data_IF_519578194846
#
_entry.id   IF_519578194846
#
_cell.length_a   1.000
_cell.length_b   1.000
_cell.length_c   1.000
_cell.angle_alpha   90.00
_cell.angle_beta   90.00
_cell.angle_gamma   90.00
#
_symmetry.space_group_name_H-M   'P 1'
#
loop_
_entity.id
_entity.type
_entity.pdbx_description
1 polymer ?
#
# COMPACT_ATOMS: atom_id res chain seq x y z
N UNK A 1 11.59 7.05 13.79
CA UNK A 1 13.00 5.93 14.41
C UNK A 1 12.68 4.78 14.00
N UNK A 2 13.68 3.96 13.88
CA UNK A 2 13.68 2.77 13.07
C UNK A 2 15.11 1.76 13.80
N UNK A 3 15.36 1.48 15.06
CA UNK A 3 16.45 0.94 15.17
C UNK A 3 17.22 0.00 14.26
N UNK A 4 16.30 -1.01 14.57
CA UNK A 4 16.74 -2.59 13.57
C UNK A 4 15.71 -2.93 13.05
N UNK A 5 15.87 -2.29 11.46
CA UNK A 5 14.85 -2.78 10.04
C UNK A 5 14.47 -4.08 10.02
N UNK A 6 15.18 -5.28 10.46
CA UNK A 6 14.93 -6.34 9.72
C UNK A 6 13.05 -6.60 10.69
N UNK A 7 13.28 -6.26 11.76
CA UNK A 7 12.25 -6.75 12.57
C UNK A 7 11.04 -6.19 11.93
N UNK A 8 11.39 -4.88 10.69
CA UNK A 8 9.99 -4.70 10.74
C UNK A 8 9.85 -4.94 8.74
N UNK A 9 10.76 -5.80 8.22
CA UNK A 9 11.09 -5.93 6.96
C UNK A 9 10.87 -7.86 6.86
N UNK A 10 10.94 -8.56 7.91
CA UNK A 10 10.74 -10.09 7.76
C UNK A 10 8.99 -10.18 7.95
N UNK A 11 8.49 -10.01 8.71
CA UNK A 11 7.01 -9.86 8.83
C UNK A 11 5.71 -9.31 7.06
N UNK A 12 6.75 -8.35 6.78
CA UNK A 12 6.30 -8.10 5.28
C UNK A 12 6.41 -8.95 4.43
N UNK A 13 7.70 -9.81 4.22
CA UNK A 13 7.73 -11.09 3.18
C UNK A 13 6.94 -12.13 3.40
N UNK A 14 6.74 -12.22 5.07
CA UNK A 14 5.71 -13.23 5.28
C UNK A 14 4.20 -13.13 4.87
N UNK A 15 3.55 -11.75 5.11
CA UNK A 15 2.71 -11.46 4.54
C UNK A 15 2.29 -11.88 3.34
N UNK A 16 3.76 -10.90 2.38
CA UNK A 16 3.37 -11.43 0.66
C UNK A 16 3.21 -13.13 0.60
N UNK A 17 3.83 -13.88 1.08
CA UNK A 17 3.63 -14.93 1.01
C UNK A 17 2.38 -15.57 1.25
N UNK A 18 1.65 -15.31 2.70
CA UNK A 18 0.57 -15.37 3.29
C UNK A 18 -0.96 -14.74 1.90
N UNK A 19 -0.55 -13.55 2.02
CA UNK A 19 -1.58 -12.77 0.56
C UNK A 19 -1.73 -13.57 -0.71
N UNK A 20 -0.45 -14.02 -1.00
CA UNK A 20 -0.21 -15.28 -2.59
C UNK A 20 -0.76 -16.16 -2.91
N UNK A 21 -1.26 -17.13 -1.48
CA UNK A 21 -1.45 -17.90 -1.24
C UNK A 21 -2.78 -18.36 -0.97
N UNK A 22 -3.65 -16.92 -0.70
CA UNK A 22 -5.12 -16.57 -0.16
C UNK A 22 -5.70 -16.18 -1.89
N UNK A 23 -4.65 -16.08 -2.67
CA UNK A 23 -5.29 -15.73 -4.05
C UNK A 23 -5.96 -17.01 -4.63
N UNK A 24 -5.33 -18.52 -3.99
CA UNK A 24 -5.95 -19.83 -5.16
C UNK A 24 -6.84 -20.37 -3.63
N UNK A 25 -7.16 -19.97 -2.70
CA UNK A 25 -8.30 -20.31 -1.96
C UNK A 25 -9.48 -20.09 -2.42
N UNK A 26 -10.66 -20.68 -1.97
CA UNK A 26 -11.80 -20.91 -2.43
C UNK A 26 -12.71 -20.31 -1.17
N UNK A 27 -13.87 -19.35 -1.44
CA UNK A 27 -14.51 -18.90 0.13
C UNK A 27 -13.57 -19.00 1.22
N UNK A 28 -12.93 -17.43 1.39
CA UNK A 28 -11.96 -17.22 2.44
C UNK A 28 -13.37 -17.13 3.53
N UNK A 29 -13.29 -18.03 4.64
CA UNK A 29 -13.85 -17.45 5.99
C UNK A 29 -13.35 -16.04 6.31
N UNK A 30 -14.46 -15.71 7.37
CA UNK A 30 -14.23 -14.13 7.85
C UNK A 30 -13.00 -13.86 8.74
N UNK A 31 -12.42 -14.84 10.08
CA UNK A 31 -11.19 -14.97 10.12
C UNK A 31 -9.88 -14.54 9.81
N UNK A 32 -10.39 -15.36 8.17
CA UNK A 32 -9.29 -14.80 7.05
C UNK A 32 -9.10 -13.73 6.68
N UNK A 33 -10.29 -13.54 6.17
CA UNK A 33 -10.90 -12.01 5.90
C UNK A 33 -10.05 -11.01 6.68
N UNK A 34 -10.17 -10.91 8.10
CA UNK A 34 -9.65 -10.26 9.32
C UNK A 34 -8.39 -10.19 9.16
N UNK A 35 -7.38 -11.65 9.02
CA UNK A 35 -6.09 -11.83 9.44
C UNK A 35 -5.29 -10.82 7.56
N UNK A 36 -5.93 -11.24 6.40
CA UNK A 36 -5.82 -10.53 5.29
C UNK A 36 -5.76 -8.73 5.07
N UNK A 37 -7.03 -8.48 6.02
CA UNK A 37 -6.79 -6.78 6.73
C UNK A 37 -6.31 -6.34 7.63
N UNK A 38 -5.47 -7.17 8.53
CA UNK A 38 -4.10 -6.65 9.23
C UNK A 38 -2.73 -6.75 8.75
N UNK A 39 -3.00 -8.11 7.68
CA UNK A 39 -1.62 -7.92 6.79
C UNK A 39 -1.62 -6.97 6.03
N UNK A 40 -2.52 -6.19 5.48
CA UNK A 40 -2.70 -5.11 4.84
C UNK A 40 -2.47 -3.99 5.45
N UNK A 41 -3.00 -3.76 6.28
CA UNK A 41 -2.82 -2.10 7.24
C UNK A 41 -1.38 -2.58 8.20
N UNK A 42 -0.70 -3.37 8.59
CA UNK A 42 0.41 -3.63 9.15
C UNK A 42 1.57 -3.60 8.57
N UNK A 43 1.56 -4.19 7.18
CA UNK A 43 2.28 -4.16 6.23
C UNK A 43 2.31 -2.59 5.39
N UNK A 44 1.52 -2.02 5.13
CA UNK A 44 1.51 -0.82 4.66
C UNK A 44 2.12 0.29 5.87
N UNK A 45 1.34 -0.16 6.76
CA UNK A 45 2.21 0.79 8.00
C UNK A 45 3.97 0.78 8.33
N UNK A 46 4.33 -0.75 8.21
CA UNK A 46 5.63 -0.73 8.27
C UNK A 46 6.78 -0.30 7.43
N UNK A 47 5.91 0.11 5.94
CA UNK A 47 6.65 0.42 4.66
C UNK A 47 6.53 1.86 5.15
N UNK A 48 5.64 2.92 5.21
CA UNK A 48 5.21 3.99 5.81
C UNK A 48 6.46 4.17 6.73
N UNK A 49 6.79 3.83 7.80
CA UNK A 49 7.65 3.90 8.63
C UNK A 49 9.09 4.07 8.29
N UNK A 50 8.77 2.86 7.46
CA UNK A 50 10.37 2.07 7.29
C UNK A 50 10.66 3.39 6.42
N UNK A 51 10.03 4.39 5.30
CA UNK A 51 10.41 5.09 4.18
C UNK A 51 10.19 6.92 4.93
N UNK A 52 10.03 6.93 6.31
CA UNK A 52 10.56 7.72 7.24
C UNK A 52 11.58 7.79 7.96
N UNK A 53 12.22 7.13 7.42
CA UNK A 53 14.02 6.34 7.80
C UNK A 53 14.86 6.28 6.67
N UNK A 54 16.06 6.30 6.99
CA UNK A 54 17.61 5.89 6.36
C UNK A 54 17.14 4.67 5.86
N UNK A 55 16.56 3.44 6.64
CA UNK A 55 16.18 2.13 6.54
C UNK A 55 15.75 1.44 4.83
N UNK A 56 15.40 2.60 3.74
CA UNK A 56 15.17 1.80 2.88
C UNK A 56 16.10 3.23 1.70
N UNK A 57 16.47 2.43 0.78
CA UNK A 57 17.45 3.40 -0.29
C UNK A 57 16.31 4.25 -1.00
N UNK A 58 17.23 5.69 -1.30
CA UNK A 58 16.65 6.27 -1.97
C UNK A 58 16.28 6.13 -3.38
N UNK A 59 16.89 5.25 -3.81
CA UNK A 59 16.62 4.50 -5.52
C UNK A 59 14.87 4.19 -5.29
N UNK A 60 14.58 3.49 -3.97
CA UNK A 60 13.30 2.67 -3.82
C UNK A 60 12.43 3.79 -3.80
N UNK A 61 12.53 5.01 -2.54
CA UNK A 61 11.67 5.82 -2.47
C UNK A 61 11.26 6.49 -3.95
N UNK A 62 12.22 6.71 -4.57
CA UNK A 62 12.09 7.25 -5.62
C UNK A 62 11.48 6.68 -6.92
N UNK A 63 11.54 5.60 -6.74
CA UNK A 63 10.30 4.53 -7.55
C UNK A 63 9.34 5.10 -7.63
N UNK A 64 8.38 4.98 -8.91
CA UNK A 64 7.11 5.07 -9.35
C UNK A 64 6.44 4.14 -9.63
N UNK A 65 5.17 3.50 -9.44
CA UNK A 65 4.29 2.73 -9.57
C UNK A 65 2.86 3.19 -10.03
N UNK A 66 2.31 2.54 -11.54
CA UNK A 66 1.07 2.71 -12.04
C UNK A 66 0.58 1.84 -10.69
N UNK A 67 -0.78 3.34 -10.57
CA UNK A 67 -1.75 3.11 -9.56
C UNK A 67 -3.19 3.24 -10.57
N UNK A 68 -4.00 2.24 -10.22
CA UNK A 68 -5.25 2.33 -10.93
C UNK A 68 -6.11 2.56 -9.74
N UNK A 69 -6.90 3.64 -10.55
CA UNK A 69 -8.06 4.25 -9.55
C UNK A 69 -9.28 4.30 -10.79
N UNK A 70 -10.78 4.96 -9.80
CA UNK A 70 -11.85 4.94 -10.51
C UNK A 70 -12.59 5.96 -10.20
N UNK A 71 -13.43 6.71 -10.88
CA UNK A 71 -14.13 7.37 -10.25
C UNK A 71 -15.36 7.68 -9.62
N UNK A 72 -15.58 8.51 -8.53
CA UNK A 72 -16.49 7.97 -7.95
C UNK A 72 -18.12 8.58 -8.67
N UNK A 73 -18.85 7.93 -8.49
CA UNK A 73 -20.06 8.29 -9.27
C UNK A 73 -20.96 7.86 -8.05
N UNK A 74 -22.42 8.89 -8.06
CA UNK A 74 -23.67 8.98 -7.22
C UNK A 74 -23.44 9.73 -5.87
N UNK A 75 -23.61 9.58 -4.90
CA UNK A 75 -23.78 9.85 -3.53
C UNK A 75 -22.77 9.98 -2.56
N UNK A 76 -22.67 10.88 -1.84
CA UNK A 76 -21.66 11.01 -1.23
C UNK A 76 -21.20 9.83 0.06
N UNK A 77 -19.96 9.26 0.19
CA UNK A 77 -19.36 8.52 1.19
C UNK A 77 -19.28 9.19 2.23
N UNK A 78 -20.09 8.40 3.22
CA UNK A 78 -20.09 8.09 4.62
C UNK A 78 -19.89 6.73 5.44
N UNK A 79 -19.66 7.27 6.51
CA UNK A 79 -19.27 6.23 7.80
C UNK A 79 -20.37 5.25 7.61
N UNK A 80 -21.94 5.21 6.91
CA UNK A 80 -22.72 3.97 7.25
C UNK A 80 -22.60 3.39 5.71
N UNK A 81 -22.10 3.80 4.67
CA UNK A 81 -22.18 3.47 3.57
C UNK A 81 -20.78 3.36 2.61
N UNK A 82 -19.52 3.16 3.53
CA UNK A 82 -18.22 3.47 2.98
C UNK A 82 -17.66 1.83 2.01
N UNK A 83 -18.77 0.93 2.93
CA UNK A 83 -18.40 -0.70 2.68
C UNK A 83 -19.18 -0.83 1.28
N UNK A 84 -19.56 -0.37 0.56
CA UNK A 84 -20.24 -0.33 -1.05
C UNK A 84 -19.67 0.85 -2.26
N UNK A 85 -18.30 0.19 -2.36
CA UNK A 85 -17.42 0.43 -3.61
C UNK A 85 -18.21 0.52 -4.76
N UNK A 86 -19.06 -0.38 -5.34
CA UNK A 86 -19.79 -1.08 -6.45
C UNK A 86 -21.06 0.02 -6.95
N UNK A 87 -21.33 0.87 -5.33
CA UNK A 87 -22.28 1.80 -6.04
C UNK A 87 -21.95 3.22 -5.95
N UNK A 88 -20.74 3.35 -5.12
CA UNK A 88 -20.56 4.48 -4.96
C UNK A 88 -19.15 4.79 -6.07
N UNK A 89 -18.70 3.87 -6.79
CA UNK A 89 -17.49 4.29 -8.19
C UNK A 89 -17.57 3.73 -9.19
N UNK A 90 -17.44 4.20 -10.41
CA UNK A 90 -17.78 3.58 -11.89
C UNK A 90 -15.98 2.40 -12.05
N UNK A 91 -16.51 1.21 -11.65
CA UNK A 91 -15.34 -0.07 -11.49
C UNK A 91 -15.65 -0.29 -13.33
N UNK A 92 -15.87 0.37 -14.27
CA UNK A 92 -16.16 0.36 -15.49
C UNK A 92 -14.59 0.85 -16.28
N UNK A 93 -14.89 1.87 -15.90
CA UNK A 93 -14.29 3.39 -15.94
C UNK A 93 -12.52 3.49 -15.48
N UNK A 94 -11.46 2.23 -15.70
CA UNK A 94 -10.69 2.07 -15.13
C UNK A 94 -9.51 3.35 -15.90
N UNK A 95 -8.87 4.49 -14.87
CA UNK A 95 -7.81 5.19 -15.25
C UNK A 95 -6.50 4.50 -14.44
N UNK A 96 -5.44 5.34 -14.79
CA UNK A 96 -4.26 5.09 -14.47
C UNK A 96 -3.57 5.96 -13.88
N UNK A 97 -2.80 6.24 -12.64
CA UNK A 97 -1.86 7.59 -12.31
C UNK A 97 -0.15 6.91 -11.83
N UNK A 98 0.71 7.71 -11.64
CA UNK A 98 2.00 7.05 -11.09
C UNK A 98 1.95 7.56 -9.83
N UNK A 99 2.37 6.70 -8.96
CA UNK A 99 2.62 7.06 -7.61
C UNK A 99 3.70 6.54 -6.63
N UNK A 100 4.37 7.45 -5.67
CA UNK A 100 5.43 6.53 -5.03
C UNK A 100 4.55 5.47 -4.12
N UNK A 101 5.49 4.40 -3.34
CA UNK A 101 5.13 4.00 -2.57
C UNK A 101 4.93 4.34 -1.30
N UNK A 102 5.41 5.41 -1.08
CA UNK A 102 5.03 6.53 0.38
C UNK A 102 3.38 7.16 0.73
N UNK A 103 3.03 7.67 -1.12
CA UNK A 103 1.90 7.95 -1.09
C UNK A 103 1.05 6.66 -1.13
N UNK A 104 0.55 5.84 -1.82
CA UNK A 104 0.51 4.27 -1.49
C UNK A 104 0.16 3.77 -0.31
N UNK A 105 1.08 3.77 0.86
CA UNK A 105 1.02 3.63 2.13
C UNK A 105 0.39 4.57 2.83
N UNK A 106 0.61 5.92 2.53
CA UNK A 106 0.16 6.92 3.68
C UNK A 106 -1.35 6.89 2.88
N UNK A 107 -2.18 6.94 1.92
CA UNK A 107 -3.11 6.90 1.74
C UNK A 107 -3.89 5.63 1.96
N UNK A 108 -3.37 4.70 2.35
CA UNK A 108 -4.11 3.06 3.07
C UNK A 108 -4.65 3.34 4.16
N UNK A 109 -3.04 3.85 4.99
CA UNK A 109 -3.30 3.74 6.29
C UNK A 109 -3.97 4.81 7.13
N UNK A 110 -4.48 5.80 6.23
CA UNK A 110 -5.34 6.85 6.58
C UNK A 110 -7.14 6.67 5.62
N UNK A 111 -7.16 4.96 5.06
CA UNK A 111 -8.49 4.89 4.39
C UNK A 111 -9.53 5.13 5.40
N UNK A 112 -10.64 6.12 4.55
CA UNK A 112 -12.01 6.10 4.71
C UNK A 112 -12.58 4.45 4.12
N UNK A 113 -12.47 4.73 2.89
CA UNK A 113 -12.95 2.88 2.38
C UNK A 113 -12.11 2.09 2.23
N UNK A 114 -12.23 0.92 2.29
CA UNK A 114 -11.47 -0.34 2.53
C UNK A 114 -12.29 -0.85 2.03
N UNK A 115 -12.00 -1.83 1.42
CA UNK A 115 -12.72 -3.25 0.80
C UNK A 115 -12.11 -3.93 -0.36
N UNK A 116 -11.81 -5.61 0.22
CA UNK A 116 -11.31 -6.48 -0.42
C UNK A 116 -12.06 -6.73 -1.40
N UNK A 117 -11.34 -7.14 -2.36
CA UNK A 117 -11.59 -7.55 -3.61
C UNK A 117 -11.57 -9.08 -3.83
N UNK A 118 -12.91 -9.88 -3.58
CA UNK A 118 -12.42 -11.32 -4.07
C UNK A 118 -12.93 -11.77 -5.57
N UNK A 119 -12.02 -12.56 -5.89
CA UNK A 119 -12.39 -13.46 -7.32
C UNK A 119 -13.87 -13.99 -7.60
N UNK A 120 -14.32 -14.70 -8.33
CA UNK A 120 -16.09 -15.77 -8.53
C UNK A 120 -15.31 -16.53 -7.53
N UNK A 121 -14.34 -17.22 -7.84
CA UNK A 121 -13.81 -18.30 -6.92
C UNK A 121 -14.48 -18.13 -5.41
N UNK A 122 -14.36 -17.10 -4.70
CA UNK A 122 -14.00 -16.71 -3.47
C UNK A 122 -12.20 -16.31 -2.96
N UNK A 123 -11.54 -16.34 -4.10
CA UNK A 123 -10.00 -16.15 -3.51
C UNK A 123 -9.72 -14.95 -3.27
N UNK A 124 -8.55 -14.16 -3.10
CA UNK A 124 -7.99 -12.81 -2.99
C UNK A 124 -7.56 -12.15 -4.04
N UNK A 125 -8.19 -11.60 -4.42
CA UNK A 125 -7.66 -10.33 -5.78
C UNK A 125 -6.60 -9.32 -5.51
N UNK A 126 -7.64 -8.64 -4.68
CA UNK A 126 -6.67 -7.31 -4.58
C UNK A 126 -7.51 -6.52 -3.01
N UNK A 127 -7.74 -5.05 -3.15
CA UNK A 127 -8.27 -4.26 -2.32
C UNK A 127 -8.49 -3.05 -3.24
N UNK A 128 -9.80 -2.56 -2.93
CA UNK A 128 -10.05 -0.86 -2.97
C UNK A 128 -10.00 -0.46 -1.82
N UNK A 129 -9.30 1.37 -1.65
CA UNK A 129 -8.65 2.10 -0.86
C UNK A 129 -9.28 3.84 -1.04
N UNK A 130 -9.65 4.16 -0.59
CA UNK A 130 -9.99 5.83 -0.71
C UNK A 130 -9.24 6.68 0.69
N UNK A 131 -8.70 7.44 0.92
CA UNK A 131 -8.71 8.18 2.27
C UNK A 131 -9.51 9.23 2.36
N UNK A 132 -10.21 10.08 2.80
CA UNK A 132 -11.22 10.86 3.54
C UNK A 132 -11.31 11.91 2.27
N UNK A 133 -10.30 12.47 1.95
CA UNK A 133 -9.91 14.09 1.37
C UNK A 133 -10.37 13.16 -0.15
N UNK A 134 -9.88 11.76 -0.55
CA UNK A 134 -10.06 11.28 -1.84
C UNK A 134 -11.77 10.55 -1.89
N UNK A 135 -12.56 10.30 -0.95
CA UNK A 135 -13.54 9.25 -0.75
C UNK A 135 -15.12 9.56 -1.97
N UNK A 136 -14.77 11.17 -2.41
CA UNK A 136 -15.79 11.85 -3.17
C UNK A 136 -15.22 12.24 -4.36
N UNK A 137 -14.12 11.29 -4.66
CA UNK A 137 -13.24 11.86 -5.75
C UNK A 137 -12.92 10.78 -7.22
N UNK A 138 -12.56 9.83 -5.93
CA UNK A 138 -11.84 8.59 -6.69
C UNK A 138 -11.61 7.43 -5.73
N UNK A 139 -11.50 6.29 -6.08
CA UNK A 139 -11.05 4.89 -5.33
C UNK A 139 -9.76 4.44 -6.44
N UNK A 140 -9.17 3.99 -5.75
CA UNK A 140 -7.70 3.38 -6.19
C UNK A 140 -8.05 1.28 -6.05
N UNK A 141 -7.34 0.74 -6.42
CA UNK A 141 -7.19 -0.52 -6.08
C UNK A 141 -5.95 -0.62 -6.68
N UNK A 142 -5.71 -1.70 -5.64
CA UNK A 142 -4.26 -2.76 -5.66
C UNK A 142 -4.56 -4.56 -5.85
N UNK A 143 -3.95 -4.68 -6.93
CA UNK A 143 -4.08 -6.36 -6.67
C UNK A 143 -3.40 -6.82 -5.58
N UNK A 144 -3.33 -8.32 -5.13
CA UNK A 144 -2.49 -9.14 -4.49
C UNK A 144 -1.19 -9.18 -4.70
N UNK A 145 -0.95 -9.21 -5.89
CA UNK A 145 0.19 -9.13 -6.62
C UNK A 145 1.32 -7.75 -6.26
N UNK A 146 0.48 -6.80 -6.49
CA UNK A 146 1.24 -5.57 -6.28
C UNK A 146 1.28 -5.47 -5.23
N UNK A 147 0.30 -5.81 -3.95
CA UNK A 147 0.67 -6.00 -2.42
C UNK A 147 2.21 -6.86 -1.87
N UNK A 148 2.17 -7.76 -2.54
CA UNK A 148 3.07 -8.84 -2.50
C UNK A 148 4.08 -8.54 -3.08
N UNK A 149 4.43 -7.93 -4.02
CA UNK A 149 5.28 -6.74 -5.05
C UNK A 149 6.37 -5.82 -4.00
N UNK A 150 5.66 -4.79 -3.56
CA UNK A 150 5.76 -3.67 -2.55
C UNK A 150 6.37 -3.97 -1.22
N UNK A 151 5.36 -5.22 -0.42
CA UNK A 151 6.20 -5.87 0.38
C UNK A 151 7.83 -6.60 0.34
N UNK A 152 7.64 -7.46 -0.81
CA UNK A 152 9.36 -8.20 -1.30
C UNK A 152 10.07 -7.30 -1.75
N UNK A 153 9.69 -5.65 -2.34
CA UNK A 153 10.85 -4.81 -2.67
C UNK A 153 11.43 -4.45 -1.00
N UNK A 154 10.22 -3.89 -0.26
CA UNK A 154 10.50 -3.39 0.49
C UNK A 154 11.28 -4.31 1.69
N UNK A 155 10.69 -5.68 1.94
CA UNK A 155 11.46 -6.26 2.79
C UNK A 155 12.96 -7.28 2.74
N UNK A 156 13.23 -7.01 1.19
CA UNK A 156 14.48 -7.28 0.73
C UNK A 156 15.52 -6.14 0.18
N UNK A 157 15.13 -4.59 0.63
CA UNK A 157 15.93 -4.06 0.25
C UNK A 157 16.63 -3.63 1.61
N UNK A 158 18.02 -3.73 1.69
CA UNK A 158 19.16 -2.88 2.81
C UNK A 158 19.90 -2.23 2.39
N UNK A 159 19.94 -1.30 3.15
CA UNK A 159 21.04 0.08 3.08
C UNK A 159 22.06 -0.44 3.16
N UNK A 160 23.16 -0.50 2.79
CA UNK A 160 24.14 -1.09 2.35
C UNK A 160 25.42 0.30 2.76
N UNK A 161 25.37 1.37 2.28
CA UNK A 161 25.93 2.51 2.46
C UNK A 161 25.13 4.10 2.27
N UNK A 162 26.14 4.95 3.20
CA UNK A 162 25.33 5.83 3.53
C UNK A 162 26.17 7.06 3.54
N UNK A 163 26.01 7.92 2.98
CA UNK A 163 26.54 9.30 2.12
C UNK A 163 26.46 10.59 3.12
N UNK A 164 27.25 11.45 3.18
CA UNK A 164 27.10 12.83 3.67
C UNK A 164 27.59 13.78 2.93
N UNK A 165 26.93 14.62 2.60
CA UNK A 165 27.35 15.88 1.89
C UNK A 165 26.71 17.13 2.22
N UNK A 166 27.31 18.23 2.15
CA UNK A 166 26.77 19.52 2.67
C UNK A 166 26.08 20.07 1.53
N UNK A 167 25.04 20.86 1.20
CA UNK A 167 25.02 21.82 0.26
C UNK A 167 25.49 23.02 0.64
N UNK A 168 26.43 23.71 -0.16
CA UNK A 168 27.26 24.37 -0.19
C UNK A 168 26.29 26.18 -0.24
N UNK A 169 24.98 25.92 -0.96
CA UNK A 169 24.68 27.28 -1.16
C UNK A 169 23.52 27.23 0.08
N UNK A 170 22.79 26.21 0.27
CA UNK A 170 21.51 26.11 1.65
C UNK A 170 22.05 25.80 2.80
N UNK A 171 23.63 25.20 3.14
CA UNK A 171 24.09 24.65 4.22
C UNK A 171 23.30 23.74 4.47
N UNK A 172 22.61 22.86 4.13
CA UNK A 172 21.71 22.23 4.63
C UNK A 172 22.99 20.42 4.29
N UNK A 173 22.50 19.45 5.38
CA UNK A 173 22.64 18.26 5.28
C UNK A 173 21.80 17.45 4.20
N UNK A 174 22.57 16.95 3.35
CA UNK A 174 22.14 16.01 2.08
C UNK A 174 22.62 14.53 2.74
N UNK A 175 21.86 13.49 2.86
CA UNK A 175 21.98 12.36 3.05
C UNK A 175 21.37 11.22 2.14
N UNK A 176 22.41 10.61 1.67
CA UNK A 176 22.18 9.58 0.73
C UNK A 176 22.35 8.24 0.91
N UNK A 177 21.28 7.43 0.62
CA UNK A 177 20.99 5.74 1.22
C UNK A 177 21.18 5.20 0.47
N UNK A 178 22.36 4.12 0.13
CA UNK A 178 22.01 2.83 -1.69
C UNK A 178 22.13 1.78 -0.85
#
# INVERSE_FOLDING_TARGET
MIYESSYWKLPLLESAQRLLTMKSKIDLSEDTLAQIEKDIFIGFYSIRKLFDTIKVTDALKSTKYPLTWFPHQGREVTWLNNYRVDEHYNLNSNNTETRDLWFIASRLIHSFVFQISLSEKGGLEGIFFASDSDKNKKVYYLSVEAIAGFFNDVGNNYVTEISHSYDDVTGQLITVAK
#
